data_IF_739667484379
#
_entry.id   IF_739667484379
#
_cell.length_a   1.000
_cell.length_b   1.000
_cell.length_c   1.000
_cell.angle_alpha   90.00
_cell.angle_beta   90.00
_cell.angle_gamma   90.00
#
_symmetry.space_group_name_H-M   'P 1'
#
loop_
_entity.id
_entity.type
_entity.pdbx_description
1 polymer ?
#
# COMPACT_ATOMS: atom_id res chain seq x y z
N UNK A 1 -16.07 9.51 4.82
CA UNK A 1 -14.95 10.72 5.31
C UNK A 1 -15.10 12.13 5.41
N UNK A 2 -15.42 12.14 6.40
CA UNK A 2 -15.62 13.54 7.03
C UNK A 2 -14.27 14.68 7.04
N UNK A 3 -14.08 15.35 5.98
CA UNK A 3 -12.72 16.35 6.31
C UNK A 3 -13.14 17.35 6.61
N UNK A 4 -12.53 17.88 7.60
CA UNK A 4 -12.32 19.33 8.17
C UNK A 4 -11.68 20.20 7.91
N UNK A 5 -12.39 20.68 6.31
CA UNK A 5 -11.78 21.62 5.58
C UNK A 5 -12.22 23.10 5.45
N UNK A 6 -11.20 24.10 5.88
CA UNK A 6 -11.49 25.54 5.27
C UNK A 6 -10.90 25.95 4.56
N UNK A 7 -11.53 26.48 3.56
CA UNK A 7 -11.22 26.84 2.56
C UNK A 7 -10.91 28.85 2.43
N UNK A 8 -9.79 29.02 2.12
CA UNK A 8 -9.58 30.39 2.17
C UNK A 8 -9.50 31.06 0.59
N UNK A 9 -10.37 32.26 0.44
CA UNK A 9 -10.08 32.63 -1.00
C UNK A 9 -9.47 34.52 -1.08
N UNK A 10 -9.46 34.80 -1.68
CA UNK A 10 -8.67 35.54 -2.26
C UNK A 10 -9.27 36.26 -3.60
N UNK A 11 -9.42 38.12 -3.49
CA UNK A 11 -10.28 38.19 -4.32
C UNK A 11 -11.41 37.79 -5.04
N UNK A 12 -12.32 36.59 -4.49
CA UNK A 12 -13.78 35.95 -4.65
C UNK A 12 -12.96 34.48 -5.06
N UNK A 13 -11.91 33.94 -5.59
CA UNK A 13 -11.51 32.67 -6.04
C UNK A 13 -11.00 32.10 -4.49
N UNK A 14 -10.95 30.87 -4.59
CA UNK A 14 -10.65 29.78 -3.38
C UNK A 14 -9.29 29.41 -3.65
N UNK A 15 -8.52 30.30 -3.28
CA UNK A 15 -6.77 29.57 -3.64
C UNK A 15 -5.88 28.75 -2.32
N UNK A 16 -6.41 28.68 -1.38
CA UNK A 16 -6.03 27.80 -0.23
C UNK A 16 -7.02 26.83 0.89
N UNK A 17 -6.89 26.18 0.92
CA UNK A 17 -7.40 24.99 1.91
C UNK A 17 -6.20 24.80 3.13
N UNK A 18 -6.74 25.05 4.28
CA UNK A 18 -6.30 24.48 5.89
C UNK A 18 -6.93 23.59 6.39
N UNK A 19 -5.90 22.52 6.05
CA UNK A 19 -6.35 20.66 6.68
C UNK A 19 -5.75 20.31 7.51
N UNK A 20 -6.33 19.66 8.67
CA UNK A 20 -5.94 19.05 10.24
C UNK A 20 -4.72 18.41 9.41
N UNK A 21 -3.58 18.13 10.10
CA UNK A 21 -2.68 17.80 9.77
C UNK A 21 -2.73 16.34 9.96
N UNK A 22 -2.97 15.57 10.25
CA UNK A 22 -3.82 14.07 10.77
C UNK A 22 -4.80 13.87 9.52
N UNK A 23 -5.47 14.43 9.10
CA UNK A 23 -6.16 14.30 7.98
C UNK A 23 -5.69 14.47 6.32
N UNK A 24 -4.33 15.36 6.84
CA UNK A 24 -3.85 15.19 5.54
C UNK A 24 -2.66 13.96 5.47
N UNK A 25 -2.08 13.82 6.72
CA UNK A 25 -1.53 12.58 6.65
C UNK A 25 -2.16 10.89 5.93
N UNK A 26 -3.17 10.86 6.57
CA UNK A 26 -4.28 10.04 5.69
C UNK A 26 -4.66 9.90 4.70
N UNK A 27 -4.56 11.05 3.88
CA UNK A 27 -4.81 11.28 2.11
C UNK A 27 -3.19 11.30 1.89
N UNK A 28 -2.50 11.37 2.29
CA UNK A 28 -1.22 11.06 1.55
C UNK A 28 -0.93 9.20 1.53
N UNK A 29 -1.24 8.88 2.70
CA UNK A 29 -1.12 7.25 3.14
C UNK A 29 -1.79 6.54 2.54
N UNK A 30 -3.12 7.24 2.10
CA UNK A 30 -4.62 6.42 0.96
C UNK A 30 -3.84 6.93 -0.50
N UNK A 31 -3.26 7.65 -0.74
CA UNK A 31 -2.82 8.33 -2.28
C UNK A 31 -1.47 7.09 -2.64
N UNK A 32 -0.70 6.96 -1.23
CA UNK A 32 0.46 6.06 -1.64
C UNK A 32 0.05 4.45 -1.49
N UNK A 33 -0.91 4.40 -0.96
CA UNK A 33 -1.54 2.65 -1.15
C UNK A 33 -2.00 2.44 -2.27
N UNK A 34 -2.63 3.51 -2.81
CA UNK A 34 -3.08 3.54 -4.05
C UNK A 34 -2.48 3.24 -4.98
N UNK A 35 -0.85 4.05 -5.08
CA UNK A 35 0.26 3.81 -6.46
C UNK A 35 0.68 2.58 -5.96
N UNK A 36 0.89 2.07 -4.92
CA UNK A 36 1.00 0.36 -4.85
C UNK A 36 0.71 -0.44 -5.01
N UNK A 37 -0.74 -0.17 -5.30
CA UNK A 37 -2.09 -1.11 -6.25
C UNK A 37 -1.55 -0.89 -7.59
N UNK A 38 -1.67 0.10 -7.94
CA UNK A 38 -1.35 0.31 -9.64
C UNK A 38 -0.15 -0.37 -10.15
N UNK A 39 1.35 -0.33 -9.00
CA UNK A 39 2.46 -1.10 -9.24
C UNK A 39 1.95 -2.24 -9.18
N UNK A 40 1.49 -3.05 -8.73
CA UNK A 40 0.67 -4.33 -8.69
C UNK A 40 0.14 -4.81 -9.32
N UNK A 41 -0.38 -3.97 -10.10
CA UNK A 41 -1.44 -4.47 -11.54
C UNK A 41 -0.60 -4.33 -12.29
N UNK A 42 0.46 -3.38 -12.46
CA UNK A 42 1.26 -3.24 -13.57
C UNK A 42 2.18 -4.52 -14.08
N UNK A 43 3.01 -5.02 -12.93
CA UNK A 43 3.63 -6.17 -12.44
C UNK A 43 2.78 -7.86 -12.94
N UNK A 44 1.71 -7.26 -12.56
CA UNK A 44 0.67 -8.81 -12.54
C UNK A 44 0.16 -8.80 -13.94
N UNK A 45 0.45 -7.67 -15.08
CA UNK A 45 -0.10 -7.55 -16.27
C UNK A 45 0.91 -7.92 -16.91
N UNK A 46 2.98 -7.51 -16.32
CA UNK A 46 3.45 -7.93 -17.63
C UNK A 46 3.87 -9.59 -17.27
N UNK A 47 2.85 -10.45 -16.00
CA UNK A 47 3.64 -12.03 -15.71
C UNK A 47 2.44 -12.32 -16.17
N UNK A 48 1.64 -12.03 -16.88
CA UNK A 48 0.36 -12.89 -17.28
C UNK A 48 0.49 -14.07 -18.48
N UNK A 49 1.59 -14.17 -19.01
CA UNK A 49 1.84 -15.09 -20.01
C UNK A 49 3.42 -15.66 -19.37
N UNK A 50 3.47 -15.50 -18.68
CA UNK A 50 5.08 -16.05 -17.59
C UNK A 50 4.05 -17.56 -17.42
N UNK A 51 5.27 -18.20 -17.48
CA UNK A 51 5.06 -19.59 -16.34
C UNK A 51 4.82 -19.53 -15.12
N UNK A 52 3.92 -20.37 -14.22
CA UNK A 52 4.06 -19.95 -13.16
C UNK A 52 4.72 -21.22 -12.89
N UNK A 53 5.73 -21.41 -11.53
CA UNK A 53 6.86 -22.13 -10.76
C UNK A 53 5.98 -22.76 -9.52
N UNK A 54 5.87 -24.09 -9.47
CA UNK A 54 5.18 -24.68 -7.92
C UNK A 54 6.14 -24.12 -6.87
N UNK A 55 4.91 -23.58 -6.24
CA UNK A 55 5.57 -23.26 -4.65
C UNK A 55 6.75 -24.11 -4.07
N UNK A 56 6.82 -25.65 -3.97
CA UNK A 56 7.58 -26.83 -4.10
C UNK A 56 8.86 -25.84 -4.61
N UNK A 57 9.03 -25.69 -5.57
CA UNK A 57 10.57 -25.28 -6.62
C UNK A 57 10.97 -23.99 -5.85
N UNK A 58 10.21 -22.86 -5.72
CA UNK A 58 10.16 -21.89 -4.84
C UNK A 58 10.77 -22.14 -3.74
N UNK A 59 10.43 -22.75 -2.92
CA UNK A 59 10.75 -23.21 -1.50
C UNK A 59 12.19 -23.47 -1.39
N UNK A 60 12.70 -24.48 -2.14
CA UNK A 60 13.75 -25.22 -2.41
C UNK A 60 14.87 -24.18 -2.41
N UNK A 61 14.78 -22.61 -3.62
CA UNK A 61 15.55 -21.74 -3.96
C UNK A 61 15.80 -20.81 -2.69
N UNK A 62 14.49 -20.43 -1.65
CA UNK A 62 14.62 -19.55 -0.83
C UNK A 62 15.12 -20.09 0.17
N UNK A 63 16.27 -19.33 1.21
CA UNK A 63 16.40 -20.11 2.33
C UNK A 63 15.64 -19.30 3.26
N UNK A 64 14.52 -20.13 3.75
CA UNK A 64 14.01 -19.23 4.73
C UNK A 64 14.14 -20.53 5.80
N UNK A 65 15.07 -19.85 6.96
CA UNK A 65 15.15 -20.55 7.90
C UNK A 65 13.34 -21.09 8.51
N UNK A 66 13.31 -22.11 8.62
CA UNK A 66 12.42 -22.93 9.40
C UNK A 66 12.07 -22.28 10.87
N UNK A 67 11.24 -21.29 10.92
CA UNK A 67 10.93 -20.84 12.45
C UNK A 67 10.66 -22.49 13.26
N UNK A 68 11.44 -22.76 14.05
CA UNK A 68 11.33 -24.07 15.14
C UNK A 68 10.08 -23.36 16.03
N UNK A 69 8.82 -24.00 15.75
CA UNK A 69 7.83 -23.77 16.80
C UNK A 69 8.29 -24.99 17.76
N UNK A 70 8.22 -24.16 19.08
CA UNK A 70 8.71 -24.84 20.33
C UNK A 70 7.33 -25.37 20.63
N UNK A 71 7.54 -26.31 20.45
CA UNK A 71 6.06 -27.53 21.08
C UNK A 71 6.77 -27.42 22.89
N UNK A 72 6.34 -26.97 23.38
CA UNK A 72 6.21 -27.13 24.86
C UNK A 72 4.97 -26.70 25.56
N UNK A 73 4.12 -27.08 25.25
CA UNK A 73 2.74 -27.32 26.54
C UNK A 73 2.77 -28.41 27.10
N UNK A 74 3.71 -29.18 28.13
CA UNK A 74 2.78 -30.35 28.96
C UNK A 74 2.84 -29.20 30.52
#
# INVERSE_FOLDING_TARGET
MDMNVQVIKKNGEKEFAILPYNEFMRMKQILEDYEDLIDLRKAKAGTVNEPSVPFKNVMKNIKIKKGSRSSNIK
#
